data_IF_641568948560
#
_entry.id   IF_641568948560
#
_cell.length_a   1.000
_cell.length_b   1.000
_cell.length_c   1.000
_cell.angle_alpha   90.00
_cell.angle_beta   90.00
_cell.angle_gamma   90.00
#
_symmetry.space_group_name_H-M   'P 1'
#
loop_
_entity.id
_entity.type
_entity.pdbx_description
1 polymer ?
#
# COMPACT_ATOMS: atom_id res chain seq x y z
N UNK A 1 19.79 53.54 2.91
CA UNK A 1 18.87 53.65 2.33
C UNK A 1 17.68 52.38 3.24
N UNK A 2 16.89 52.77 3.91
CA UNK A 2 16.01 51.76 4.46
C UNK A 2 14.48 51.18 2.98
N UNK A 3 14.86 49.73 3.18
CA UNK A 3 13.85 49.32 2.15
C UNK A 3 13.16 48.12 3.04
N UNK A 4 11.73 48.25 2.79
CA UNK A 4 10.51 47.61 3.19
C UNK A 4 10.02 46.84 1.87
N UNK A 5 9.77 45.45 2.29
CA UNK A 5 9.56 44.73 1.39
C UNK A 5 7.83 43.94 1.75
N UNK A 6 7.19 43.25 0.79
CA UNK A 6 5.99 42.63 1.98
C UNK A 6 5.75 41.83 0.24
N UNK A 7 5.26 40.27 0.60
CA UNK A 7 4.90 39.21 -0.53
C UNK A 7 3.43 39.11 0.27
N UNK A 8 2.65 38.87 -0.94
CA UNK A 8 1.34 38.30 -0.97
C UNK A 8 1.35 37.26 -1.62
N UNK A 9 1.16 36.04 -0.99
CA UNK A 9 1.28 34.64 -1.51
C UNK A 9 0.32 33.81 -1.26
N UNK A 10 -0.56 33.14 -2.32
CA UNK A 10 -1.56 32.11 -2.85
C UNK A 10 -0.73 30.92 -2.44
N UNK A 11 -1.21 30.34 -1.37
CA UNK A 11 -0.95 28.72 -1.07
C UNK A 11 -1.59 28.12 -2.02
N UNK A 12 -1.17 26.92 -2.57
CA UNK A 12 -2.36 25.69 -3.08
C UNK A 12 -2.07 24.64 -2.72
N UNK A 13 -2.67 23.23 -2.29
CA UNK A 13 -3.14 22.20 -2.13
C UNK A 13 -3.16 21.57 -3.19
N UNK A 14 -2.66 20.18 -3.65
CA UNK A 14 -3.60 19.90 -4.69
C UNK A 14 -3.27 18.03 -4.15
N UNK A 15 -4.35 17.44 -4.96
CA UNK A 15 -4.38 15.69 -4.62
C UNK A 15 -5.67 15.40 -5.82
N UNK A 16 -5.50 13.98 -6.17
CA UNK A 16 -6.80 13.57 -6.27
C UNK A 16 -7.23 12.53 -5.44
N UNK A 17 -8.53 11.87 -6.35
CA UNK A 17 -9.25 10.75 -5.26
C UNK A 17 -9.83 9.61 -6.74
N UNK A 18 -10.16 8.73 -6.70
CA UNK A 18 -10.19 7.80 -7.69
C UNK A 18 -11.24 6.85 -7.12
N UNK A 19 -12.28 7.29 -7.89
CA UNK A 19 -13.50 6.44 -7.73
C UNK A 19 -13.82 5.39 -8.78
N UNK A 20 -14.20 3.60 -8.26
CA UNK A 20 -14.62 2.91 -9.30
C UNK A 20 -15.86 2.57 -8.97
N UNK A 21 -16.68 3.04 -9.94
CA UNK A 21 -18.17 2.32 -10.08
C UNK A 21 -18.13 1.04 -11.33
N UNK A 22 -18.95 0.03 -9.81
CA UNK A 22 -19.08 -1.56 -10.21
C UNK A 22 -20.01 -2.00 -10.52
N UNK A 23 -20.36 -3.29 -11.15
CA UNK A 23 -21.95 -3.14 -11.57
C UNK A 23 -22.72 -2.14 -12.09
N UNK A 24 -22.07 -0.86 -13.05
CA UNK A 24 -23.04 -0.32 -13.51
C UNK A 24 -24.44 -0.63 -14.28
N UNK A 25 -24.82 -1.40 -14.39
CA UNK A 25 -25.69 -2.02 -14.88
C UNK A 25 -26.97 -1.91 -13.89
N UNK A 26 -26.40 -2.27 -12.46
CA UNK A 26 -27.71 -2.34 -11.40
C UNK A 26 -27.88 -1.09 -10.71
N UNK A 27 -26.97 -0.34 -11.10
CA UNK A 27 -26.93 1.53 -10.57
C UNK A 27 -28.27 2.16 -11.46
N UNK A 28 -28.32 2.05 -12.89
CA UNK A 28 -29.35 2.26 -13.35
C UNK A 28 -30.70 1.90 -12.89
N UNK A 29 -30.87 1.07 -11.68
CA UNK A 29 -32.08 1.22 -10.92
C UNK A 29 -32.14 2.70 -10.11
N UNK A 30 -31.28 3.27 -9.96
CA UNK A 30 -31.57 4.33 -8.96
C UNK A 30 -32.08 5.56 -10.12
N UNK A 31 -33.41 6.17 -9.42
CA UNK A 31 -34.42 7.14 -9.87
C UNK A 31 -33.20 8.63 -10.48
N UNK A 32 -33.95 9.23 -11.24
CA UNK A 32 -33.84 10.41 -12.03
C UNK A 32 -33.67 11.14 -10.61
N UNK A 33 -32.65 11.70 -10.22
CA UNK A 33 -32.56 12.95 -9.29
C UNK A 33 -31.82 12.42 -7.81
N UNK A 34 -31.91 11.27 -7.98
CA UNK A 34 -31.37 10.38 -7.15
C UNK A 34 -29.74 10.14 -6.89
N UNK A 35 -28.97 9.93 -5.64
CA UNK A 35 -27.66 9.91 -6.24
C UNK A 35 -27.18 8.36 -5.28
N UNK A 36 -25.93 7.77 -5.93
CA UNK A 36 -25.05 6.70 -4.94
C UNK A 36 -23.88 7.88 -4.43
N UNK A 37 -24.10 7.62 -3.17
CA UNK A 37 -23.14 8.59 -2.25
C UNK A 37 -21.78 7.59 -2.50
N UNK A 38 -20.19 8.33 -2.76
CA UNK A 38 -18.85 7.16 -2.50
C UNK A 38 -18.66 7.44 -1.29
N UNK A 39 -18.03 6.15 -0.67
CA UNK A 39 -17.35 6.65 0.63
C UNK A 39 -17.08 8.29 0.51
N UNK A 40 -16.85 8.25 2.39
CA UNK A 40 -16.13 10.05 2.31
C UNK A 40 -14.54 9.57 2.18
N UNK A 41 -13.59 10.81 2.26
CA UNK A 41 -12.65 10.31 1.75
C UNK A 41 -11.94 12.48 2.36
N UNK A 42 -10.56 11.99 2.67
CA UNK A 42 -10.04 13.43 3.04
C UNK A 42 -9.22 13.88 1.74
N UNK A 43 -9.38 14.87 1.17
CA UNK A 43 -8.51 15.68 0.23
C UNK A 43 -8.06 16.59 0.64
N UNK A 44 -6.41 17.54 0.44
CA UNK A 44 -6.17 18.67 0.72
C UNK A 44 -6.88 19.16 2.22
N UNK A 45 -6.74 18.32 2.91
CA UNK A 45 -7.28 18.82 4.28
C UNK A 45 -8.70 18.38 4.86
N UNK A 46 -9.35 18.61 4.04
CA UNK A 46 -11.16 18.53 3.90
C UNK A 46 -11.58 17.26 3.52
N UNK A 47 -12.59 17.21 3.85
CA UNK A 47 -13.14 15.93 4.38
C UNK A 47 -14.38 16.37 3.19
N UNK A 48 -14.49 15.04 2.13
CA UNK A 48 -15.52 15.01 0.96
C UNK A 48 -15.70 13.09 0.41
N UNK A 49 -17.08 13.40 -0.18
CA UNK A 49 -17.71 12.61 -1.12
C UNK A 49 -18.09 12.53 -2.22
N UNK A 50 -17.97 12.13 -3.43
CA UNK A 50 -18.95 11.97 -4.63
C UNK A 50 -20.02 11.50 -4.86
N UNK A 51 -20.68 12.32 -5.27
CA UNK A 51 -22.41 11.99 -5.72
C UNK A 51 -22.49 11.67 -7.28
N UNK A 52 -22.68 10.23 -7.27
CA UNK A 52 -22.69 9.69 -8.84
C UNK A 52 -24.26 9.37 -9.20
N UNK A 53 -24.82 10.21 -9.79
CA UNK A 53 -26.30 10.00 -10.07
C UNK A 53 -25.75 9.42 -11.57
N UNK A 54 -26.71 7.65 -12.01
CA UNK A 54 -26.58 6.95 -13.04
C UNK A 54 -27.51 7.53 -14.00
N UNK A 55 -28.98 8.28 -13.36
CA UNK A 55 -29.73 8.46 -14.43
C UNK A 55 -30.14 9.79 -14.13
N UNK A 56 -29.19 10.84 -13.91
CA UNK A 56 -29.24 12.43 -14.28
C UNK A 56 -29.32 12.70 -12.82
N UNK A 57 -28.79 13.75 -12.32
CA UNK A 57 -29.23 15.14 -11.38
C UNK A 57 -30.65 15.86 -11.36
N UNK A 58 -31.31 16.02 -12.95
CA UNK A 58 -32.63 16.63 -12.88
C UNK A 58 -32.89 15.82 -14.61
N UNK A 59 -34.65 15.95 -14.00
CA UNK A 59 -34.91 15.65 -15.28
C UNK A 59 -34.73 15.92 -16.71
N UNK A 60 -34.00 16.88 -16.27
CA UNK A 60 -33.37 17.53 -17.99
C UNK A 60 -31.95 17.19 -18.22
N UNK A 61 -31.34 16.44 -17.77
CA UNK A 61 -30.14 15.56 -17.50
C UNK A 61 -30.41 14.02 -17.68
N UNK A 62 -31.60 13.62 -17.61
CA UNK A 62 -32.18 12.16 -17.16
C UNK A 62 -31.37 11.24 -18.82
N UNK A 63 -30.15 11.81 -19.48
CA UNK A 63 -30.13 11.10 -20.49
C UNK A 63 -28.47 10.83 -19.89
N UNK A 64 -27.82 11.35 -18.95
CA UNK A 64 -26.49 11.43 -18.83
C UNK A 64 -26.48 10.72 -17.56
N UNK A 65 -25.04 10.61 -17.39
CA UNK A 65 -24.79 10.47 -16.00
C UNK A 65 -23.95 11.81 -15.47
N UNK A 66 -24.33 12.03 -14.57
CA UNK A 66 -23.97 13.39 -13.59
C UNK A 66 -22.97 12.72 -12.35
N UNK A 67 -21.78 13.83 -12.11
CA UNK A 67 -20.98 13.44 -11.14
C UNK A 67 -20.42 15.02 -10.32
N UNK A 68 -21.20 14.94 -9.02
CA UNK A 68 -20.25 16.25 -8.36
C UNK A 68 -19.55 15.48 -6.90
N UNK A 69 -18.87 16.65 -6.79
CA UNK A 69 -17.85 16.61 -5.52
C UNK A 69 -18.74 17.24 -4.46
N UNK A 70 -18.69 16.87 -3.19
CA UNK A 70 -19.60 17.21 -1.94
C UNK A 70 -18.44 17.26 -1.26
N UNK A 71 -18.48 19.22 -0.17
CA UNK A 71 -17.83 19.14 0.92
C UNK A 71 -18.37 18.59 2.51
N UNK A 72 -18.16 17.84 3.11
CA UNK A 72 -18.91 16.62 4.35
C UNK A 72 -18.25 17.31 5.28
N UNK A 73 -18.21 18.62 5.34
CA UNK A 73 -17.73 19.31 6.77
C UNK A 73 -18.32 20.86 6.23
N UNK A 74 -18.13 21.79 7.78
CA UNK A 74 -18.42 22.74 7.90
C UNK A 74 -17.37 23.72 7.85
N UNK A 75 -17.24 24.81 6.95
CA UNK A 75 -16.30 25.43 7.00
C UNK A 75 -16.33 26.88 7.53
N UNK A 76 -15.14 27.48 8.29
CA UNK A 76 -15.47 28.75 8.73
C UNK A 76 -15.41 29.98 7.63
N UNK A 77 -14.65 29.40 6.39
CA UNK A 77 -14.37 30.11 4.91
C UNK A 77 -14.86 29.54 4.05
N UNK A 78 -15.51 30.14 3.06
CA UNK A 78 -15.86 29.40 1.55
C UNK A 78 -14.44 29.04 1.34
N UNK A 79 -14.32 27.98 0.68
CA UNK A 79 -12.80 27.41 -0.38
C UNK A 79 -12.79 27.74 -1.61
N UNK A 80 -12.13 28.11 -2.53
CA UNK A 80 -11.88 28.15 -3.64
C UNK A 80 -10.97 26.96 -4.30
N UNK A 81 -11.60 25.68 -4.83
CA UNK A 81 -11.17 24.86 -5.58
C UNK A 81 -11.05 25.18 -7.04
N UNK A 82 -10.62 24.30 -7.72
CA UNK A 82 -10.57 24.04 -8.81
C UNK A 82 -10.31 22.26 -8.92
N UNK A 83 -11.44 22.16 -9.85
CA UNK A 83 -12.07 20.57 -9.70
C UNK A 83 -12.31 19.98 -11.35
N UNK A 84 -11.58 19.04 -11.77
CA UNK A 84 -11.87 18.37 -12.70
C UNK A 84 -12.12 16.41 -12.47
N UNK A 85 -12.80 16.18 -13.04
CA UNK A 85 -13.40 14.57 -13.56
C UNK A 85 -12.56 14.08 -14.92
N UNK A 86 -12.21 12.81 -15.20
CA UNK A 86 -12.15 12.42 -16.20
C UNK A 86 -11.88 10.63 -15.86
N UNK A 87 -12.12 10.27 -16.93
CA UNK A 87 -11.84 8.66 -17.04
C UNK A 87 -10.62 8.68 -16.42
N UNK A 88 -9.83 7.08 -15.93
CA UNK A 88 -8.66 6.75 -15.89
C UNK A 88 -8.13 6.82 -17.23
N UNK A 89 -9.01 6.14 -18.24
CA UNK A 89 -8.27 5.17 -19.33
C UNK A 89 -7.89 6.69 -20.06
N UNK A 90 -8.09 8.33 -19.62
CA UNK A 90 -7.73 9.23 -21.06
C UNK A 90 -6.35 9.46 -20.20
N UNK A 91 -5.80 9.20 -19.42
CA UNK A 91 -4.30 9.50 -19.14
C UNK A 91 -3.12 9.76 -20.33
N UNK A 92 -3.11 10.60 -21.44
CA UNK A 92 -2.08 10.80 -22.30
C UNK A 92 -0.64 11.35 -20.79
N UNK A 93 0.53 11.33 -21.22
CA UNK A 93 1.50 11.11 -19.87
C UNK A 93 2.26 12.60 -20.50
N UNK A 94 1.28 13.33 -19.84
CA UNK A 94 1.33 14.78 -19.73
C UNK A 94 0.66 15.15 -18.54
N UNK A 95 1.27 16.09 -16.86
CA UNK A 95 0.46 15.87 -16.09
C UNK A 95 -0.68 16.65 -16.36
N UNK A 96 -1.91 17.17 -16.26
CA UNK A 96 -3.54 17.08 -16.56
C UNK A 96 -3.72 18.72 -15.76
N UNK A 97 -3.13 19.38 -16.52
CA UNK A 97 -3.26 20.73 -16.66
C UNK A 97 -5.05 21.23 -15.90
N UNK A 98 -4.85 21.17 -14.43
CA UNK A 98 -6.57 22.03 -14.23
C UNK A 98 -6.79 22.87 -14.79
N UNK A 99 -7.45 22.85 -16.04
CA UNK A 99 -8.00 23.88 -16.90
C UNK A 99 -9.23 24.71 -16.17
N UNK A 100 -10.46 24.46 -15.42
CA UNK A 100 -11.30 24.47 -14.72
C UNK A 100 -10.58 26.56 -14.03
N UNK A 101 -11.94 27.31 -14.23
CA UNK A 101 -12.18 28.63 -12.89
C UNK A 101 -12.43 27.93 -12.03
N UNK A 102 -11.95 28.46 -10.83
CA UNK A 102 -12.21 28.37 -9.36
C UNK A 102 -13.28 28.38 -9.21
N UNK A 103 -14.38 26.87 -8.44
CA UNK A 103 -15.23 27.38 -7.73
C UNK A 103 -15.66 27.47 -6.37
N UNK A 104 -16.43 27.72 -5.88
CA UNK A 104 -16.43 28.39 -4.17
C UNK A 104 -17.22 26.99 -3.65
N UNK A 105 -16.71 26.52 -2.32
CA UNK A 105 -17.59 25.65 -1.92
C UNK A 105 -17.53 26.29 -0.31
N UNK A 106 -19.50 26.12 0.12
CA UNK A 106 -19.67 26.55 1.56
C UNK A 106 -19.60 25.52 2.16
N UNK A 107 -19.94 25.14 3.03
CA UNK A 107 -20.03 24.52 4.46
C UNK A 107 -21.43 23.64 3.82
N UNK A 108 -20.89 22.09 3.64
CA UNK A 108 -21.84 21.25 2.70
C UNK A 108 -22.56 21.58 1.77
N UNK A 109 -21.38 22.14 0.49
CA UNK A 109 -21.71 22.33 -0.61
C UNK A 109 -21.33 21.63 -1.44
N UNK A 110 -22.17 21.37 -2.92
CA UNK A 110 -21.23 20.62 -3.62
C UNK A 110 -21.29 21.35 -5.08
N UNK A 111 -20.01 20.63 -6.06
CA UNK A 111 -19.95 21.71 -7.72
C UNK A 111 -19.94 20.03 -8.14
N UNK A 112 -20.25 20.35 -9.50
CA UNK A 112 -19.93 19.18 -10.45
C UNK A 112 -20.34 19.18 -12.17
N UNK A 113 -20.28 18.09 -12.85
CA UNK A 113 -21.03 18.00 -13.98
C UNK A 113 -22.16 17.36 -14.40
N UNK A 114 -23.85 18.19 -14.80
CA UNK A 114 -24.91 17.58 -14.53
C UNK A 114 -24.62 16.61 -15.83
N UNK A 115 -23.89 17.16 -16.73
CA UNK A 115 -23.73 16.07 -18.31
C UNK A 115 -22.40 15.59 -18.54
N UNK A 116 -21.87 14.93 -17.33
CA UNK A 116 -20.51 14.64 -17.46
C UNK A 116 -20.49 13.25 -18.67
N UNK A 117 -21.03 12.53 -18.67
CA UNK A 117 -20.93 11.54 -20.49
C UNK A 117 -22.56 11.26 -20.35
N UNK A 118 -22.84 11.14 -21.61
CA UNK A 118 -24.14 10.55 -22.13
C UNK A 118 -24.10 9.25 -21.37
N UNK A 119 -25.10 8.19 -21.21
CA UNK A 119 -25.09 6.83 -20.97
C UNK A 119 -24.86 5.96 -21.97
N UNK A 120 -25.61 6.25 -23.27
CA UNK A 120 -24.87 5.79 -24.51
C UNK A 120 -23.50 5.99 -25.29
N UNK A 121 -22.91 6.89 -24.85
CA UNK A 121 -22.07 7.16 -25.39
C UNK A 121 -20.63 6.20 -24.01
N UNK A 122 -21.22 6.33 -22.70
CA UNK A 122 -20.41 5.42 -21.86
C UNK A 122 -20.71 4.20 -22.10
N UNK A 123 -21.59 3.86 -22.53
CA UNK A 123 -21.50 2.06 -23.02
C UNK A 123 -21.27 1.89 -24.31
N UNK A 124 -20.89 2.74 -25.26
CA UNK A 124 -20.21 2.82 -26.59
C UNK A 124 -18.25 2.98 -26.32
N UNK A 125 -18.52 3.51 -25.55
CA UNK A 125 -16.85 3.90 -25.12
C UNK A 125 -15.93 2.73 -24.72
N UNK A 126 -14.47 2.92 -24.64
CA UNK A 126 -13.72 1.89 -23.78
C UNK A 126 -13.83 2.38 -22.44
N UNK A 127 -14.77 3.04 -21.32
CA UNK A 127 -14.41 3.76 -20.45
C UNK A 127 -14.85 2.52 -19.85
N UNK A 128 -16.21 1.77 -20.13
CA UNK A 128 -16.56 0.98 -19.36
C UNK A 128 -16.56 -0.49 -19.92
N UNK A 129 -15.88 -0.80 -19.33
CA UNK A 129 -15.37 -2.83 -19.16
C UNK A 129 -15.90 -3.38 -18.00
N UNK A 130 -16.40 -4.74 -18.68
CA UNK A 130 -17.25 -5.53 -17.30
C UNK A 130 -17.85 -5.51 -16.64
N UNK A 131 -18.82 -4.51 -16.93
CA UNK A 131 -19.68 -3.66 -16.70
C UNK A 131 -19.36 -2.65 -15.51
N UNK A 132 -18.13 -2.10 -15.44
CA UNK A 132 -17.33 -1.46 -14.33
C UNK A 132 -16.53 -0.08 -15.17
N UNK A 133 -16.77 1.30 -14.59
CA UNK A 133 -15.95 2.02 -15.06
C UNK A 133 -14.85 3.05 -13.99
N UNK A 134 -13.73 3.68 -14.16
CA UNK A 134 -13.23 4.08 -12.90
C UNK A 134 -13.23 5.91 -13.48
N UNK A 135 -13.87 6.81 -12.50
CA UNK A 135 -13.67 8.37 -12.25
C UNK A 135 -12.23 8.85 -10.86
N UNK A 136 -11.69 9.59 -12.20
CA UNK A 136 -10.62 10.32 -11.80
C UNK A 136 -11.05 11.78 -10.95
N UNK A 137 -11.02 12.39 -10.14
CA UNK A 137 -11.77 13.51 -9.19
C UNK A 137 -10.40 14.55 -8.67
N UNK A 138 -9.38 15.21 -9.32
CA UNK A 138 -8.51 15.90 -8.79
C UNK A 138 -8.92 17.26 -8.31
N UNK A 139 -8.47 17.84 -7.51
CA UNK A 139 -8.55 18.95 -6.74
C UNK A 139 -7.38 19.54 -6.49
N UNK A 140 -7.55 21.10 -6.62
CA UNK A 140 -6.79 22.22 -5.87
C UNK A 140 -7.34 22.66 -5.17
N UNK A 141 -6.58 23.35 -3.93
CA UNK A 141 -7.59 24.47 -2.92
C UNK A 141 -6.74 25.29 -2.95
N UNK A 142 -7.07 26.80 -3.32
CA UNK A 142 -5.93 27.90 -3.22
C UNK A 142 -6.77 28.57 -1.77
N UNK A 143 -5.42 28.47 -0.87
CA UNK A 143 -5.52 28.96 0.39
C UNK A 143 -5.58 30.60 0.77
N UNK A 144 -5.96 31.12 2.12
CA UNK A 144 -6.12 31.99 1.95
C UNK A 144 -4.61 32.79 1.43
N UNK A 145 -4.62 34.12 0.76
CA UNK A 145 -3.56 34.81 0.22
C UNK A 145 -3.20 35.71 1.30
N UNK A 146 -2.15 35.83 2.01
CA UNK A 146 -1.18 35.65 3.20
C UNK A 146 -0.28 37.01 2.40
N UNK A 147 -0.20 38.16 3.62
CA UNK A 147 0.54 39.25 3.41
C UNK A 147 1.73 39.10 4.18
N UNK A 148 2.70 38.98 4.04
CA UNK A 148 4.21 38.68 4.69
C UNK A 148 5.07 39.73 4.47
N UNK A 149 5.55 40.12 5.68
CA UNK A 149 6.93 40.94 5.58
C UNK A 149 8.10 39.54 5.29
N UNK A 150 8.82 40.64 4.17
CA UNK A 150 9.98 39.59 3.83
C UNK A 150 11.36 40.32 4.61
N UNK A 151 11.63 39.70 5.57
CA UNK A 151 13.15 40.16 6.56
C UNK A 151 14.14 39.97 5.61
N UNK A 152 14.01 39.49 4.41
CA UNK A 152 14.81 39.59 3.39
C UNK A 152 14.54 39.81 1.88
N UNK A 153 14.61 41.03 1.22
CA UNK A 153 14.03 41.04 0.08
C UNK A 153 14.71 40.24 -1.08
N UNK A 154 13.35 39.17 -1.36
CA UNK A 154 14.18 38.70 -2.82
C UNK A 154 14.46 40.04 -3.71
N UNK A 155 15.33 39.95 -4.02
CA UNK A 155 15.99 40.32 -5.64
C UNK A 155 15.29 39.73 -6.71
N UNK A 156 14.57 40.74 -7.55
CA UNK A 156 14.19 40.00 -8.83
C UNK A 156 15.08 39.54 -9.55
N UNK A 157 14.71 37.76 -9.68
CA UNK A 157 15.51 36.77 -9.67
C UNK A 157 14.96 36.79 -11.13
N UNK A 158 14.94 37.23 -12.10
CA UNK A 158 15.38 36.42 -13.37
C UNK A 158 16.13 35.05 -13.60
N UNK A 159 16.16 34.24 -12.46
CA UNK A 159 16.80 32.88 -12.25
C UNK A 159 16.90 32.08 -11.61
N UNK A 160 16.20 31.12 -12.84
CA UNK A 160 15.56 29.66 -12.31
C UNK A 160 16.39 28.78 -11.49
N UNK A 161 16.02 28.45 -10.20
CA UNK A 161 17.00 27.63 -9.56
C UNK A 161 16.62 26.40 -10.01
N UNK A 162 17.54 25.75 -10.73
CA UNK A 162 16.87 24.28 -11.07
C UNK A 162 17.05 23.58 -9.86
N UNK A 163 15.81 21.94 -9.90
CA UNK A 163 16.14 21.43 -8.81
C UNK A 163 17.14 20.69 -8.26
N UNK A 164 17.52 20.04 -6.87
CA UNK A 164 19.08 19.82 -6.80
C UNK A 164 19.16 18.42 -7.37
N UNK A 165 20.14 18.57 -8.02
CA UNK A 165 21.00 17.34 -9.06
C UNK A 165 21.78 16.34 -7.99
N UNK A 166 22.09 16.49 -6.60
CA UNK A 166 22.70 15.92 -6.07
C UNK A 166 22.82 14.45 -6.19
N UNK A 167 21.64 14.16 -6.29
CA UNK A 167 21.45 12.67 -6.33
C UNK A 167 21.98 12.24 -7.64
N UNK A 168 22.57 13.06 -8.95
CA UNK A 168 22.45 13.03 -10.11
C UNK A 168 24.52 13.26 -9.15
N UNK A 169 24.78 13.67 -8.84
CA UNK A 169 26.21 14.19 -8.30
C UNK A 169 27.13 12.76 -7.79
N UNK A 170 25.97 12.37 -6.70
CA UNK A 170 26.48 11.52 -6.20
C UNK A 170 26.61 10.36 -6.81
N UNK A 171 25.76 9.61 -7.76
CA UNK A 171 25.17 8.65 -8.76
C UNK A 171 26.76 8.54 -9.86
N UNK A 172 27.00 9.96 -10.13
CA UNK A 172 28.32 9.39 -11.01
C UNK A 172 29.38 9.59 -10.42
N UNK A 173 29.43 9.61 -8.80
CA UNK A 173 30.29 9.65 -8.26
C UNK A 173 30.86 8.26 -8.03
N UNK A 174 29.28 7.27 -7.63
CA UNK A 174 29.40 6.16 -7.92
C UNK A 174 29.87 5.16 -9.23
N UNK A 175 29.38 5.58 -10.49
CA UNK A 175 29.84 5.45 -11.34
C UNK A 175 31.18 5.49 -12.17
N UNK A 176 31.55 6.67 -11.74
CA UNK A 176 33.16 7.07 -12.01
C UNK A 176 33.90 6.37 -10.80
N UNK A 177 33.94 6.00 -10.23
CA UNK A 177 34.47 4.98 -8.79
C UNK A 177 35.76 6.13 -8.34
N UNK A 178 35.15 7.61 -8.48
CA UNK A 178 36.93 8.95 -8.29
C UNK A 178 36.73 8.98 -6.82
N UNK A 179 37.48 8.73 -6.95
CA UNK A 179 38.26 8.44 -4.96
C UNK A 179 37.50 7.61 -4.22
N UNK A 180 37.35 6.49 -4.27
CA UNK A 180 36.67 5.27 -3.67
C UNK A 180 38.01 4.66 -2.84
N UNK A 181 37.48 4.68 -1.73
CA UNK A 181 38.31 3.98 -0.58
C UNK A 181 38.02 2.70 -0.14
N UNK A 182 36.92 1.94 -0.43
CA UNK A 182 36.37 0.98 -0.28
C UNK A 182 35.87 0.05 -1.53
N UNK A 183 36.65 -1.28 -1.56
CA UNK A 183 36.33 -2.15 -2.34
C UNK A 183 35.51 -3.51 -2.14
N UNK A 184 34.23 -3.69 -2.44
CA UNK A 184 33.40 -5.10 -1.77
C UNK A 184 33.56 -6.08 -3.51
N UNK A 185 33.41 -7.08 -2.47
CA UNK A 185 33.64 -8.44 -3.63
C UNK A 185 32.41 -9.14 -3.15
N UNK A 186 30.95 -9.15 -4.28
CA UNK A 186 29.90 -9.66 -4.07
C UNK A 186 29.71 -10.34 -5.10
N UNK A 187 29.11 -12.09 -4.88
CA UNK A 187 28.69 -12.91 -5.85
C UNK A 187 29.79 -13.19 -7.19
N UNK A 188 31.14 -12.64 -6.66
CA UNK A 188 32.40 -12.83 -8.21
C UNK A 188 32.46 -11.15 -8.84
N UNK A 189 31.63 -10.39 -8.67
CA UNK A 189 31.74 -9.36 -8.97
C UNK A 189 32.65 -8.07 -8.27
N UNK A 190 33.01 -7.09 -8.44
CA UNK A 190 33.80 -6.49 -7.56
C UNK A 190 33.11 -4.72 -7.85
N UNK A 191 32.99 -4.34 -6.44
CA UNK A 191 32.01 -2.37 -6.57
C UNK A 191 32.73 -2.00 -5.65
N UNK A 192 33.27 -1.17 -6.46
CA UNK A 192 34.02 0.33 -5.52
C UNK A 192 33.56 1.55 -4.90
N UNK A 193 33.40 2.00 -4.02
CA UNK A 193 32.85 2.79 -3.18
C UNK A 193 33.35 3.50 -2.21
N UNK A 194 32.45 4.53 -1.41
CA UNK A 194 33.23 5.88 -0.45
C UNK A 194 32.57 5.51 0.96
N UNK A 195 33.89 5.39 1.58
CA UNK A 195 33.29 4.42 3.27
C UNK A 195 32.04 5.95 3.76
N UNK A 196 32.71 6.89 3.47
CA UNK A 196 32.03 8.41 4.12
C UNK A 196 30.27 8.15 3.52
N UNK A 197 29.96 7.96 2.32
CA UNK A 197 28.80 7.66 1.66
C UNK A 197 27.98 7.01 2.24
N UNK A 198 28.62 5.75 2.15
CA UNK A 198 27.87 4.51 2.93
C UNK A 198 27.45 4.17 4.33
N UNK A 199 28.63 5.09 4.93
CA UNK A 199 28.37 5.05 6.87
C UNK A 199 27.13 6.46 6.93
N UNK A 200 27.33 7.43 6.32
CA UNK A 200 26.52 8.21 6.77
C UNK A 200 24.76 7.88 6.00
N UNK A 201 24.74 6.92 5.46
CA UNK A 201 23.25 6.64 5.05
C UNK A 201 22.72 5.46 5.86
N UNK A 202 23.99 4.06 6.19
CA UNK A 202 23.48 2.92 6.74
C UNK A 202 24.03 3.17 8.31
N UNK A 203 23.73 2.83 9.22
CA UNK A 203 24.48 2.93 10.55
C UNK A 203 24.80 1.03 10.48
N UNK A 204 24.71 -0.04 9.84
CA UNK A 204 25.53 -0.72 10.09
C UNK A 204 26.53 -0.59 8.82
N UNK A 205 26.85 0.05 7.79
CA UNK A 205 27.86 0.27 7.09
C UNK A 205 28.72 1.18 7.89
N UNK A 206 28.41 2.48 8.62
CA UNK A 206 29.13 3.17 10.27
C UNK A 206 29.51 2.00 10.88
N UNK A 207 29.11 1.06 11.26
CA UNK A 207 29.52 0.03 12.35
C UNK A 207 31.03 -0.40 11.38
N UNK A 208 30.69 -1.19 10.44
CA UNK A 208 31.10 -1.77 9.91
C UNK A 208 32.78 -1.60 9.53
N UNK A 209 32.57 -0.21 8.82
CA UNK A 209 33.43 0.65 8.06
C UNK A 209 34.48 1.42 9.16
N UNK A 210 33.58 1.61 10.19
CA UNK A 210 34.57 2.87 11.07
C UNK A 210 34.39 2.32 12.55
N UNK A 211 33.73 0.87 13.20
CA UNK A 211 33.87 0.19 14.09
C UNK A 211 35.13 0.03 14.77
N UNK A 212 35.57 0.09 16.14
CA UNK A 212 36.60 -0.71 16.82
C UNK A 212 37.29 -1.89 16.49
N UNK A 213 36.48 -2.61 15.36
CA UNK A 213 36.80 -4.06 15.28
C UNK A 213 37.13 -4.49 14.31
N UNK A 214 37.85 -3.23 13.10
CA UNK A 214 37.68 -3.88 12.06
C UNK A 214 39.44 -3.00 11.60
N UNK A 215 39.95 -2.23 12.26
CA UNK A 215 40.91 -1.41 12.08
C UNK A 215 42.37 -2.36 11.94
N UNK A 216 42.50 -3.65 12.27
CA UNK A 216 43.82 -4.29 11.87
C UNK A 216 43.67 -4.93 10.91
N UNK A 217 42.89 -5.52 9.84
CA UNK A 217 42.41 -6.01 8.56
C UNK A 217 42.05 -4.57 7.20
N UNK A 218 41.70 -3.81 7.84
CA UNK A 218 41.03 -3.35 6.51
C UNK A 218 41.82 -1.91 6.16
N UNK A 219 43.20 -2.05 6.66
CA UNK A 219 44.11 -0.69 6.48
C UNK A 219 45.07 -1.12 5.67
N UNK A 220 44.88 -2.51 4.58
CA UNK A 220 45.72 -3.27 3.66
C UNK A 220 45.19 -3.48 2.86
N UNK A 221 44.18 -2.55 2.10
CA UNK A 221 44.13 -2.72 0.57
C UNK A 221 43.23 -3.91 0.38
N UNK A 222 42.22 -4.64 1.54
CA UNK A 222 41.55 -5.71 1.50
C UNK A 222 40.23 -5.28 0.94
N UNK A 223 39.37 -6.22 -0.08
CA UNK A 223 38.46 -6.37 -0.53
C UNK A 223 37.08 -6.66 1.24
N UNK A 224 36.65 -6.03 0.64
CA UNK A 224 35.03 -6.75 1.84
C UNK A 224 34.46 -7.64 1.32
N UNK A 225 34.15 -9.01 1.59
CA UNK A 225 33.22 -10.24 0.96
C UNK A 225 31.82 -9.77 1.59
N UNK A 226 31.41 -9.84 0.83
CA UNK A 226 29.46 -10.23 0.67
C UNK A 226 29.03 -11.59 0.28
N UNK A 227 28.84 -12.47 0.90
CA UNK A 227 28.54 -13.82 0.22
C UNK A 227 27.09 -14.39 0.60
N UNK A 228 26.35 -13.48 0.87
CA UNK A 228 25.32 -13.70 0.85
C UNK A 228 24.15 -12.42 0.45
N UNK A 229 24.57 -12.34 -0.80
CA UNK A 229 23.82 -11.12 -1.56
C UNK A 229 24.40 -11.39 -3.25
N UNK A 230 23.17 -11.53 -3.92
CA UNK A 230 23.47 -11.21 -5.21
C UNK A 230 24.33 -9.95 -5.89
N UNK A 231 24.91 -9.92 -6.72
CA UNK A 231 25.30 -9.10 -7.70
C UNK A 231 24.82 -7.46 -8.25
N UNK A 232 23.73 -8.08 -8.56
CA UNK A 232 22.35 -6.89 -8.94
C UNK A 232 21.61 -6.32 -7.82
N UNK A 233 21.67 -7.35 -7.22
CA UNK A 233 21.14 -6.60 -5.78
C UNK A 233 21.80 -5.35 -5.08
N UNK A 234 22.82 -5.99 -4.79
CA UNK A 234 23.83 -4.62 -3.92
C UNK A 234 24.30 -3.95 -4.98
N UNK A 235 23.75 -4.20 -6.06
CA UNK A 235 24.42 -2.56 -7.29
C UNK A 235 23.07 -1.77 -7.07
N UNK A 236 21.65 -2.56 -6.62
CA UNK A 236 21.13 -1.56 -6.90
C UNK A 236 20.48 -0.60 -5.35
N UNK A 237 21.79 -2.00 -3.88
CA UNK A 237 21.70 -1.10 -3.04
C UNK A 237 22.42 -0.21 -3.22
N UNK A 238 23.59 -0.11 -3.38
CA UNK A 238 24.54 1.10 -3.71
C UNK A 238 23.94 1.98 -4.25
N UNK A 239 22.59 2.04 -5.36
CA UNK A 239 22.74 3.10 -6.24
C UNK A 239 21.61 3.86 -5.44
N UNK A 240 20.66 2.88 -4.47
CA UNK A 240 19.79 3.58 -3.66
C UNK A 240 20.56 4.40 -2.54
N UNK A 241 21.50 3.92 -2.29
CA UNK A 241 22.55 4.75 -0.54
C UNK A 241 22.74 6.10 -1.15
N UNK A 242 23.27 6.06 -2.93
CA UNK A 242 24.00 7.44 -3.52
C UNK A 242 22.64 8.52 -3.70
N UNK A 243 21.46 7.63 -4.57
CA UNK A 243 20.52 8.66 -5.39
C UNK A 243 19.69 8.66 -4.72
N UNK A 244 18.92 8.03 -3.45
CA UNK A 244 18.21 7.91 -2.48
C UNK A 244 16.50 7.45 -3.45
N UNK A 245 17.26 6.54 -4.48
CA UNK A 245 16.25 5.95 -5.82
C UNK A 245 16.24 4.56 -6.45
N UNK A 246 15.22 4.09 -6.96
CA UNK A 246 15.84 2.88 -7.59
C UNK A 246 15.67 2.43 -9.25
N UNK A 247 16.81 1.88 -9.59
CA UNK A 247 17.17 2.18 -10.91
C UNK A 247 15.62 2.42 -11.39
N UNK A 248 15.48 2.52 -12.56
CA UNK A 248 14.02 2.55 -13.26
C UNK A 248 14.09 1.35 -14.23
N UNK A 249 15.14 0.30 -15.14
CA UNK A 249 15.43 -0.58 -15.37
C UNK A 249 14.60 -2.27 -14.71
N UNK A 250 14.46 -1.61 -13.03
CA UNK A 250 13.49 -2.61 -12.22
C UNK A 250 11.93 -2.40 -12.76
N UNK A 251 11.71 -1.82 -13.84
CA UNK A 251 9.98 -1.72 -14.10
C UNK A 251 9.88 -2.52 -15.37
N UNK A 252 10.26 -3.38 -15.51
CA UNK A 252 9.75 -4.10 -17.18
C UNK A 252 9.03 -5.26 -17.22
N UNK A 253 8.95 -6.18 -16.00
CA UNK A 253 7.83 -7.22 -15.84
C UNK A 253 7.49 -7.35 -14.01
N UNK A 254 6.00 -7.50 -13.77
CA UNK A 254 6.28 -7.33 -12.40
C UNK A 254 6.24 -8.84 -11.97
N UNK A 255 6.81 -9.58 -12.42
CA UNK A 255 7.57 -10.61 -11.79
C UNK A 255 8.51 -11.06 -11.43
N UNK A 256 9.34 -10.44 -11.95
CA UNK A 256 10.41 -9.97 -12.21
C UNK A 256 11.09 -9.08 -11.13
N UNK A 257 10.34 -7.74 -11.28
CA UNK A 257 10.17 -7.19 -10.23
C UNK A 257 9.73 -7.65 -8.81
N UNK A 258 8.72 -8.64 -8.61
CA UNK A 258 8.25 -9.05 -7.36
C UNK A 258 9.56 -9.50 -6.91
N UNK A 259 10.72 -10.39 -7.40
CA UNK A 259 11.65 -11.41 -6.88
C UNK A 259 12.94 -10.44 -6.52
N UNK A 260 13.26 -8.98 -7.18
CA UNK A 260 14.23 -8.20 -7.13
C UNK A 260 13.79 -7.74 -5.66
N UNK A 261 12.45 -6.87 -5.91
CA UNK A 261 12.01 -6.40 -4.56
C UNK A 261 12.21 -7.65 -2.74
N UNK A 262 12.11 -8.40 -3.33
CA UNK A 262 12.17 -9.50 -2.46
C UNK A 262 13.57 -9.49 -1.52
N UNK A 263 14.66 -9.43 -2.34
CA UNK A 263 15.82 -9.58 -2.08
C UNK A 263 16.29 -8.14 -1.41
N UNK A 264 16.04 -7.70 -2.41
CA UNK A 264 16.38 -5.96 -1.87
C UNK A 264 15.56 -5.99 -0.57
N UNK A 265 14.45 -5.91 -0.42
CA UNK A 265 13.90 -5.97 1.38
C UNK A 265 14.94 -6.78 1.98
N UNK A 266 15.65 -8.12 1.84
CA UNK A 266 16.17 -8.91 2.98
C UNK A 266 17.65 -7.85 3.32
N UNK A 267 18.19 -7.33 1.99
CA UNK A 267 19.06 -6.50 1.83
C UNK A 267 19.10 -4.86 2.78
N UNK A 268 18.03 -4.39 2.34
CA UNK A 268 17.68 -3.13 3.19
C UNK A 268 17.63 -2.99 4.78
N UNK A 269 16.89 -4.03 5.43
CA UNK A 269 16.43 -5.28 6.42
C UNK A 269 18.48 -5.05 6.86
N UNK A 270 18.90 -6.01 6.57
CA UNK A 270 20.58 -6.14 6.89
C UNK A 270 20.97 -5.11 7.13
N UNK A 271 20.95 -3.96 6.05
CA UNK A 271 21.62 -2.59 6.17
C UNK A 271 21.32 -1.57 7.08
N UNK A 272 19.93 -1.89 7.47
CA UNK A 272 19.12 -0.59 8.39
C UNK A 272 18.78 0.19 7.27
N UNK A 273 18.54 0.21 5.93
CA UNK A 273 17.78 1.45 5.28
C UNK A 273 16.42 1.46 5.02
N UNK A 274 15.57 1.90 6.54
CA UNK A 274 14.35 1.94 6.62
C UNK A 274 13.68 2.22 5.37
N UNK A 275 14.01 3.57 5.04
CA UNK A 275 13.02 3.94 3.81
C UNK A 275 13.25 3.11 2.60
N UNK A 276 14.56 2.63 1.97
CA UNK A 276 14.52 1.49 0.76
C UNK A 276 13.76 0.32 1.34
N UNK A 277 13.31 -0.33 2.59
CA UNK A 277 12.63 -1.48 3.37
C UNK A 277 11.19 -1.15 3.15
N UNK A 278 10.69 0.03 2.93
CA UNK A 278 9.53 0.87 2.97
C UNK A 278 9.03 0.90 1.66
N UNK A 279 9.63 1.04 1.02
CA UNK A 279 9.64 1.12 -1.11
C UNK A 279 9.78 -0.76 -1.60
N UNK A 280 10.34 -1.03 -0.97
CA UNK A 280 10.45 -2.58 -0.98
C UNK A 280 8.49 -3.19 -0.52
N UNK A 281 8.41 -2.89 0.62
CA UNK A 281 7.13 -3.36 1.00
C UNK A 281 5.98 -2.81 0.17
N UNK A 282 6.12 -1.44 -0.08
CA UNK A 282 5.21 -0.96 -1.17
C UNK A 282 4.82 -1.82 -2.21
N UNK A 283 6.01 -1.98 -3.11
CA UNK A 283 5.87 -2.37 -4.32
C UNK A 283 5.38 -4.15 -3.95
N UNK A 284 5.93 -4.64 -3.13
CA UNK A 284 5.96 -6.51 -2.61
C UNK A 284 4.22 -6.52 -2.94
N UNK A 285 3.52 -5.29 -2.11
CA UNK A 285 1.91 -5.25 -1.94
C UNK A 285 1.38 -5.42 -3.05
N UNK A 286 2.20 -4.72 -4.36
CA UNK A 286 1.11 -4.82 -5.60
C UNK A 286 1.62 -6.71 -6.27
N UNK A 287 2.56 -7.20 -5.57
CA UNK A 287 3.17 -8.26 -6.35
C UNK A 287 2.09 -9.55 -5.82
N UNK A 288 0.86 -9.30 -4.70
CA UNK A 288 0.59 -10.37 -4.10
C UNK A 288 -0.57 -10.82 -4.51
N UNK A 289 -0.20 -12.39 -5.12
CA UNK A 289 -1.36 -13.09 -5.85
C UNK A 289 -0.86 -14.40 -4.91
N UNK A 290 -2.13 -15.23 -4.96
CA UNK A 290 -2.31 -16.68 -4.69
C UNK A 290 -0.59 -17.31 -4.88
N UNK A 291 0.34 -17.62 -5.81
CA UNK A 291 0.92 -17.71 -6.49
C UNK A 291 2.14 -17.33 -5.21
N UNK A 292 2.51 -16.23 -5.22
CA UNK A 292 3.87 -15.31 -3.84
C UNK A 292 2.95 -15.29 -3.12
N UNK A 293 1.91 -15.19 -2.41
CA UNK A 293 1.51 -15.07 -1.07
C UNK A 293 2.18 -15.42 0.12
N UNK A 294 2.70 -16.79 -0.64
CA UNK A 294 3.56 -17.56 0.95
C UNK A 294 4.95 -16.92 0.76
N UNK A 295 5.31 -16.67 -0.10
CA UNK A 295 7.25 -15.91 -0.26
C UNK A 295 6.89 -15.07 0.62
N UNK A 296 5.87 -14.03 -0.13
CA UNK A 296 5.66 -12.85 0.54
C UNK A 296 5.37 -12.39 1.83
N UNK A 297 4.95 -12.98 2.72
CA UNK A 297 4.02 -13.26 3.71
C UNK A 297 5.13 -13.78 4.96
N UNK A 298 6.02 -14.98 4.57
CA UNK A 298 7.18 -15.43 5.30
C UNK A 298 8.53 -14.67 5.05
N UNK A 299 8.35 -13.63 4.36
CA UNK A 299 10.01 -12.28 4.20
C UNK A 299 9.21 -11.44 4.79
N UNK A 300 7.51 -10.61 5.26
CA UNK A 300 7.09 -10.46 5.95
C UNK A 300 7.05 -10.20 7.47
N UNK A 301 7.07 -11.57 7.43
CA UNK A 301 7.49 -12.11 9.33
C UNK A 301 8.72 -12.15 9.49
N UNK A 302 9.84 -13.16 9.32
CA UNK A 302 10.87 -12.50 8.74
C UNK A 302 11.53 -11.71 9.18
N UNK A 303 11.42 -10.19 8.56
CA UNK A 303 11.84 -8.89 8.19
C UNK A 303 10.61 -7.76 8.80
N UNK A 304 9.92 -8.46 10.20
CA UNK A 304 8.82 -7.38 10.94
C UNK A 304 8.04 -6.70 9.91
N UNK A 305 8.16 -6.96 8.83
CA UNK A 305 7.27 -5.78 7.69
C UNK A 305 5.89 -5.89 8.20
N UNK A 306 5.19 -5.05 9.30
CA UNK A 306 3.80 -5.12 9.57
C UNK A 306 3.01 -4.78 8.15
N UNK A 307 3.42 -3.40 7.49
CA UNK A 307 2.67 -3.51 6.58
C UNK A 307 1.97 -3.94 5.43
N UNK A 308 3.17 -5.12 5.17
CA UNK A 308 3.06 -6.11 3.61
C UNK A 308 2.66 -7.14 4.76
N UNK A 309 2.84 -7.65 5.70
CA UNK A 309 1.64 -8.66 6.44
C UNK A 309 0.49 -8.52 6.63
N UNK A 310 0.41 -6.96 6.77
CA UNK A 310 -1.88 -6.83 6.85
C UNK A 310 -2.19 -6.44 5.57
N UNK A 311 -1.22 -6.65 4.05
CA UNK A 311 -1.46 -6.27 2.89
C UNK A 311 -1.72 -8.25 2.56
N UNK A 312 -1.07 -8.94 3.19
CA UNK A 312 -1.08 -10.06 3.14
C UNK A 312 -2.25 -10.98 3.85
N UNK A 313 -2.87 -10.45 4.99
CA UNK A 313 -3.88 -11.20 5.62
C UNK A 313 -5.28 -10.35 5.12
N UNK A 314 -5.10 -9.24 4.50
CA UNK A 314 -6.16 -8.47 3.88
C UNK A 314 -6.58 -9.01 2.11
N UNK A 315 -5.67 -10.10 1.83
CA UNK A 315 -5.58 -10.76 0.54
C UNK A 315 -6.19 -12.23 1.07
N UNK A 316 -5.81 -13.02 1.94
CA UNK A 316 -6.97 -14.12 2.68
C UNK A 316 -7.64 -13.87 3.07
N UNK A 317 -8.17 -12.60 3.28
CA UNK A 317 -10.04 -12.10 4.06
C UNK A 317 -11.15 -12.62 2.65
N UNK A 318 -10.18 -12.73 1.57
CA UNK A 318 -11.07 -13.07 0.20
C UNK A 318 -11.12 -14.92 0.00
N UNK A 319 -12.40 -14.89 0.15
CA UNK A 319 -12.93 -16.38 0.01
C UNK A 319 -12.23 -16.97 -1.06
N UNK A 320 -12.63 -16.82 -2.30
CA UNK A 320 -12.12 -16.84 -3.91
C UNK A 320 -10.27 -16.87 -3.55
N UNK A 321 -9.74 -16.03 -2.95
CA UNK A 321 -8.57 -15.92 -2.83
C UNK A 321 -7.68 -16.84 -2.03
N UNK A 322 -8.35 -16.92 -0.81
CA UNK A 322 -7.85 -18.29 -0.09
C UNK A 322 -8.18 -20.11 -1.01
N UNK A 323 -8.90 -20.22 -1.45
CA UNK A 323 -9.58 -21.11 -1.94
C UNK A 323 -7.95 -21.08 -3.12
N UNK A 324 -7.67 -20.12 -3.94
CA UNK A 324 -6.81 -19.94 -4.80
C UNK A 324 -5.59 -20.49 -4.44
N UNK A 325 -5.43 -19.65 -3.19
CA UNK A 325 -3.94 -20.28 -2.77
C UNK A 325 -4.05 -21.42 -2.13
N UNK A 326 -4.83 -21.94 -1.05
CA UNK A 326 -5.02 -23.23 -0.94
C UNK A 326 -5.00 -24.61 -1.88
N UNK A 327 -5.25 -24.16 -3.32
CA UNK A 327 -5.42 -24.88 -4.29
C UNK A 327 -3.28 -24.64 -4.65
N UNK A 328 -2.54 -24.40 -4.12
CA UNK A 328 -1.15 -23.99 -4.48
C UNK A 328 -0.23 -24.95 -3.60
N UNK A 329 0.56 -25.57 -4.07
CA UNK A 329 1.61 -25.92 -3.45
C UNK A 329 2.69 -25.08 -2.73
N UNK A 330 2.41 -23.67 -2.67
CA UNK A 330 2.95 -22.53 -2.04
C UNK A 330 2.40 -22.73 -0.33
N UNK A 331 1.10 -22.43 -0.47
CA UNK A 331 0.35 -23.22 1.17
C UNK A 331 1.28 -24.00 1.64
N UNK A 332 1.85 -25.36 1.23
CA UNK A 332 2.97 -26.23 1.68
C UNK A 332 4.37 -25.76 1.80
N UNK A 333 4.46 -24.61 1.66
CA UNK A 333 5.49 -23.77 1.64
C UNK A 333 5.54 -22.61 3.25
N UNK A 334 4.41 -21.86 3.12
CA UNK A 334 3.90 -21.82 4.22
C UNK A 334 4.10 -22.90 5.65
N UNK A 335 4.23 -23.43 5.55
CA UNK A 335 3.95 -24.76 6.68
C UNK A 335 4.95 -25.06 6.85
N UNK A 336 6.28 -25.06 6.29
CA UNK A 336 7.42 -25.25 6.30
C UNK A 336 8.49 -23.89 6.74
N UNK A 337 8.26 -23.27 6.48
CA UNK A 337 9.32 -21.71 6.35
C UNK A 337 8.76 -20.56 7.01
N UNK A 338 7.24 -20.65 7.49
CA UNK A 338 7.49 -19.98 9.18
C UNK A 338 7.59 -20.38 10.09
N UNK A 339 7.66 -20.16 11.05
CA UNK A 339 7.75 -21.18 12.03
C UNK A 339 6.37 -20.96 12.77
N UNK A 340 5.38 -20.46 11.97
CA UNK A 340 3.77 -20.53 12.12
C UNK A 340 3.39 -21.65 11.11
N UNK A 341 4.15 -22.60 10.38
CA UNK A 341 3.13 -23.68 9.88
C UNK A 341 2.36 -24.41 10.25
N UNK A 342 1.25 -24.75 10.21
CA UNK A 342 -0.05 -25.31 11.80
C UNK A 342 0.86 -24.90 12.51
N UNK A 343 1.02 -23.80 12.71
CA UNK A 343 1.50 -22.94 13.94
C UNK A 343 0.52 -23.19 15.40
N UNK A 344 -0.84 -23.67 15.18
CA UNK A 344 -1.94 -23.70 15.96
C UNK A 344 -2.57 -24.93 16.33
N UNK A 345 -2.42 -25.69 16.84
CA UNK A 345 -3.04 -27.27 17.41
C UNK A 345 -3.98 -27.07 18.60
N UNK A 346 -5.55 -26.88 18.23
CA UNK A 346 -6.47 -26.86 19.37
C UNK A 346 -7.07 -28.17 19.23
N UNK A 347 -7.05 -28.48 20.81
CA UNK A 347 -7.35 -29.38 21.59
C UNK A 347 -8.74 -29.33 21.60
N UNK A 348 -9.87 -29.88 21.31
CA UNK A 348 -11.21 -29.96 21.62
C UNK A 348 -11.60 -31.12 22.17
N UNK A 349 -12.08 -31.57 23.13
CA UNK A 349 -12.36 -32.85 23.73
C UNK A 349 -11.01 -33.83 23.92
N UNK A 350 -11.33 -34.65 23.36
CA UNK A 350 -10.54 -35.51 22.69
C UNK A 350 -9.78 -35.52 21.28
N UNK A 351 -10.63 -34.71 20.23
CA UNK A 351 -9.76 -34.42 19.07
C UNK A 351 -8.36 -33.44 18.65
N UNK A 352 -8.01 -33.17 18.06
CA UNK A 352 -6.92 -32.69 17.65
C UNK A 352 -7.12 -31.82 16.43
N UNK A 353 -6.95 -30.72 16.28
CA UNK A 353 -7.33 -29.67 14.80
C UNK A 353 -6.09 -29.02 14.65
N UNK A 354 -5.48 -29.16 13.60
CA UNK A 354 -4.94 -28.38 12.88
C UNK A 354 -4.79 -26.88 12.30
N UNK A 355 -4.92 -25.26 12.36
CA UNK A 355 -5.43 -24.48 11.68
C UNK A 355 -4.04 -23.80 11.55
N UNK A 356 -4.02 -22.68 10.68
CA UNK A 356 -3.06 -21.69 10.19
C UNK A 356 -3.27 -20.43 11.09
N UNK A 357 -2.81 -19.70 11.86
CA UNK A 357 -2.78 -18.41 12.45
C UNK A 357 -3.09 -17.47 11.73
N UNK A 358 -2.33 -17.59 10.45
CA UNK A 358 -2.81 -16.16 9.62
C UNK A 358 -4.45 -16.48 8.88
N UNK A 359 -4.62 -17.34 8.36
CA UNK A 359 -6.12 -18.03 7.96
C UNK A 359 -6.79 -17.30 9.23
N UNK A 360 -6.64 -18.13 10.35
CA UNK A 360 -8.04 -17.57 11.67
C UNK A 360 -7.54 -16.36 11.89
N UNK A 361 -6.89 -15.41 11.76
CA UNK A 361 -6.79 -13.97 12.08
C UNK A 361 -7.37 -13.03 10.74
N UNK A 362 -7.20 -13.82 9.64
CA UNK A 362 -7.85 -12.74 8.39
C UNK A 362 -8.95 -12.85 8.50
N UNK A 363 -9.91 -13.62 9.04
CA UNK A 363 -10.84 -14.31 9.02
C UNK A 363 -12.21 -14.89 9.87
N UNK A 364 -11.44 -14.32 11.17
CA UNK A 364 -12.13 -13.78 12.29
C UNK A 364 -11.28 -13.31 13.51
N UNK A 365 -12.31 -11.99 13.87
CA UNK A 365 -12.09 -11.17 14.73
C UNK A 365 -11.30 -11.61 15.85
N UNK A 366 -12.13 -12.74 16.42
CA UNK A 366 -11.43 -13.30 17.41
C UNK A 366 -9.98 -14.21 17.69
N UNK A 367 -10.14 -14.74 16.45
CA UNK A 367 -8.54 -15.15 16.70
C UNK A 367 -7.83 -14.54 15.98
N UNK A 368 -8.07 -13.14 15.32
CA UNK A 368 -7.16 -12.31 15.14
C UNK A 368 -6.41 -11.49 16.64
N UNK A 369 -7.40 -10.90 17.97
CA UNK A 369 -7.14 -10.58 19.07
C UNK A 369 -6.51 -11.83 19.65
N UNK A 370 -6.53 -12.78 19.61
CA UNK A 370 -5.82 -13.92 20.67
C UNK A 370 -5.32 -14.29 20.55
N UNK A 371 -5.01 -14.46 18.72
CA UNK A 371 -3.75 -14.84 18.22
C UNK A 371 -2.63 -13.85 18.10
N UNK A 372 -3.12 -12.59 17.94
CA UNK A 372 -1.83 -11.35 17.48
C UNK A 372 -2.04 -10.81 18.54
N UNK A 373 -3.52 -10.27 19.66
CA UNK A 373 -3.30 -9.36 20.58
C UNK A 373 -2.28 -9.27 21.50
N UNK A 374 -1.64 -10.56 21.76
CA UNK A 374 -0.35 -10.93 22.69
C UNK A 374 0.56 -11.20 22.04
N UNK A 375 1.38 -10.19 21.25
CA UNK A 375 3.05 -10.32 20.97
C UNK A 375 4.01 -10.23 21.89
N UNK A 376 4.15 -11.04 23.07
CA UNK A 376 4.91 -11.89 23.93
C UNK A 376 5.21 -13.17 22.51
N UNK A 377 6.39 -12.81 22.08
CA UNK A 377 6.86 -14.50 21.45
C UNK A 377 7.75 -15.16 21.98
N UNK A 378 7.01 -15.22 23.29
CA UNK A 378 8.10 -16.45 24.19
C UNK A 378 7.75 -17.82 24.81
N UNK A 379 6.13 -17.81 24.05
CA UNK A 379 5.43 -18.71 24.74
C UNK A 379 4.91 -19.99 23.99
N UNK A 380 4.88 -20.27 23.08
CA UNK A 380 4.81 -21.22 21.98
C UNK A 380 5.62 -22.17 21.40
N UNK A 381 6.84 -21.73 22.02
CA UNK A 381 7.99 -22.71 21.48
C UNK A 381 8.04 -24.11 22.46
N UNK A 382 6.66 -24.36 22.85
CA UNK A 382 6.65 -25.92 23.85
C UNK A 382 5.33 -26.02 23.77
N UNK A 383 4.95 -26.47 22.70
CA UNK A 383 4.42 -27.95 22.03
C UNK A 383 2.99 -27.98 23.08
N UNK A 384 2.51 -27.04 23.07
CA UNK A 384 1.01 -26.96 24.38
C UNK A 384 0.28 -26.40 22.86
N UNK A 385 -1.39 -27.58 22.51
CA UNK A 385 -2.00 -26.83 21.80
C UNK A 385 -3.07 -25.98 22.74
N UNK A 386 -4.11 -25.18 21.92
CA UNK A 386 -4.80 -24.48 22.58
C UNK A 386 -6.15 -25.46 23.00
N UNK A 387 -6.04 -25.18 24.49
CA UNK A 387 -7.49 -26.05 24.65
C UNK A 387 -9.20 -25.48 24.32
N UNK A 388 -9.98 -25.78 23.99
CA UNK A 388 -11.30 -25.49 23.79
C UNK A 388 -12.27 -26.51 24.43
N UNK A 389 -12.75 -25.73 26.05
CA UNK A 389 -13.41 -26.59 26.46
C UNK A 389 -14.56 -26.56 26.35
N UNK A 390 -15.39 -25.62 25.79
CA UNK A 390 -16.52 -24.78 25.93
C UNK A 390 -17.37 -25.09 24.23
N UNK A 391 -16.62 -26.51 23.82
CA UNK A 391 -17.46 -26.48 22.20
C UNK A 391 -17.14 -27.96 21.76
N UNK A 392 -17.89 -28.55 21.59
CA UNK A 392 -17.94 -30.12 20.97
C UNK A 392 -17.15 -29.75 19.61
N UNK A 393 -16.59 -31.02 19.72
CA UNK A 393 -14.76 -31.21 18.12
C UNK A 393 -15.92 -31.21 17.19
N UNK A 394 -17.30 -31.92 16.41
CA UNK A 394 -17.67 -31.48 14.93
C UNK A 394 -18.46 -30.20 15.21
N UNK A 395 -18.69 -29.31 16.23
CA UNK A 395 -19.04 -27.69 15.53
C UNK A 395 -17.66 -27.21 15.26
N UNK A 396 -16.84 -27.58 16.47
CA UNK A 396 -15.29 -27.04 16.25
C UNK A 396 -14.75 -26.59 14.30
N UNK A 397 -14.66 -28.62 13.77
CA UNK A 397 -14.53 -29.44 12.77
C UNK A 397 -15.48 -28.02 11.70
N UNK A 398 -16.51 -27.61 12.02
CA UNK A 398 -17.25 -27.00 11.09
C UNK A 398 -17.28 -25.49 11.26
N UNK A 399 -16.64 -24.96 12.23
CA UNK A 399 -16.05 -24.07 12.16
C UNK A 399 -15.31 -23.47 11.79
N UNK A 400 -14.25 -24.15 11.52
CA UNK A 400 -12.83 -24.46 10.65
C UNK A 400 -12.93 -24.46 9.44
N UNK A 401 -14.04 -25.57 8.87
CA UNK A 401 -14.11 -25.64 7.46
C UNK A 401 -14.79 -24.37 6.87
N UNK A 402 -15.73 -23.49 7.70
CA UNK A 402 -16.45 -22.45 7.50
C UNK A 402 -15.65 -21.16 7.12
N UNK A 403 -14.72 -21.30 8.20
CA UNK A 403 -13.24 -20.09 8.35
C UNK A 403 -12.25 -20.68 6.63
N UNK A 404 -12.35 -21.80 6.42
CA UNK A 404 -11.42 -21.81 4.81
C UNK A 404 -12.16 -22.02 4.46
N UNK A 405 -13.28 -22.27 3.52
CA UNK A 405 -14.36 -22.48 3.04
C UNK A 405 -15.92 -21.34 2.18
N UNK A 406 -15.78 -20.87 3.53
CA UNK A 406 -17.03 -20.26 3.64
C UNK A 406 -18.28 -20.88 3.65
N UNK A 407 -18.16 -22.56 3.56
CA UNK A 407 -19.12 -23.38 3.44
C UNK A 407 -19.81 -24.49 4.66
N UNK A 408 -20.97 -24.48 4.92
CA UNK A 408 -21.17 -25.25 6.10
C UNK A 408 -21.43 -26.42 5.80
N UNK A 409 -21.20 -27.67 6.49
CA UNK A 409 -20.98 -28.81 5.67
C UNK A 409 -22.78 -29.30 5.53
N UNK A 410 -22.71 -29.94 4.36
CA UNK A 410 -24.29 -30.01 3.97
C UNK A 410 -24.10 -31.94 4.48
N UNK A 411 -25.19 -32.01 5.61
CA UNK A 411 -25.53 -33.47 6.56
C UNK A 411 -24.40 -33.51 7.65
N UNK A 412 -23.83 -32.78 8.12
CA UNK A 412 -23.11 -33.05 9.53
C UNK A 412 -23.61 -32.63 10.63
N UNK A 413 -25.29 -31.37 10.74
CA UNK A 413 -25.57 -30.88 11.66
C UNK A 413 -27.17 -30.77 11.62
N UNK A 414 -27.90 -31.22 12.93
CA UNK A 414 -29.20 -30.98 13.00
C UNK A 414 -29.55 -29.18 12.99
N UNK A 415 -31.30 -28.61 12.93
CA UNK A 415 -31.04 -27.72 12.78
C UNK A 415 -30.74 -26.10 14.00
N UNK A 416 -30.58 -26.93 15.31
CA UNK A 416 -30.33 -26.36 16.47
C UNK A 416 -28.58 -26.57 16.69
N UNK A 417 -28.17 -27.34 16.28
CA UNK A 417 -26.42 -27.24 16.16
C UNK A 417 -26.30 -26.15 15.15
N UNK A 418 -26.68 -25.97 14.12
CA UNK A 418 -26.60 -24.83 12.59
C UNK A 418 -27.02 -23.60 13.70
N UNK A 419 -27.69 -23.27 14.19
CA UNK A 419 -28.15 -22.04 14.67
C UNK A 419 -27.50 -21.88 16.15
N UNK A 420 -26.42 -22.69 16.82
CA UNK A 420 -25.64 -22.68 17.48
C UNK A 420 -24.49 -22.20 17.00
N UNK A 421 -23.95 -22.91 15.97
CA UNK A 421 -22.78 -22.40 15.00
C UNK A 421 -22.82 -21.25 14.60
N UNK A 422 -23.86 -20.86 13.68
CA UNK A 422 -24.13 -19.56 13.50
C UNK A 422 -23.77 -18.37 14.44
N UNK A 423 -24.45 -18.63 15.81
CA UNK A 423 -23.86 -17.85 16.48
C UNK A 423 -22.59 -17.86 16.95
N UNK A 424 -21.92 -19.08 17.37
CA UNK A 424 -20.43 -19.75 17.49
C UNK A 424 -19.60 -18.73 16.61
N UNK A 425 -20.20 -18.66 14.66
CA UNK A 425 -19.71 -17.45 14.06
C UNK A 425 -19.56 -15.91 14.32
N UNK A 426 -20.82 -15.98 14.48
CA UNK A 426 -20.91 -14.41 14.99
C UNK A 426 -19.97 -13.39 16.45
N UNK A 427 -20.04 -14.47 16.99
CA UNK A 427 -19.31 -14.24 18.41
C UNK A 427 -17.73 -14.02 17.62
N UNK A 428 -17.26 -15.07 17.00
CA UNK A 428 -16.03 -15.09 16.47
C UNK A 428 -15.36 -14.10 15.45
N UNK A 429 -16.37 -13.27 14.99
CA UNK A 429 -16.93 -12.12 14.21
C UNK A 429 -16.30 -12.86 12.73
N UNK A 430 -16.81 -13.86 12.08
CA UNK A 430 -16.03 -14.30 11.04
C UNK A 430 -17.61 -14.21 9.89
N UNK A 431 -18.65 -13.97 10.52
CA UNK A 431 -19.89 -13.28 9.46
C UNK A 431 -20.46 -12.48 9.99
#
# INVERSE_FOLDING_TARGET
MSASASAIVADTTRGYHILKIDGYSGTKGTPTGEFIKSNPFTLCGHRWFIQYYPNGHTSECADYISIFLYLDEGVSKALKVQLRFCFIDDMEVQTPSLTSEPVTFGSYGDWGWARFIGREDLERSKHLKDDSFVVRCDVAITNEIRTEELADAPTTTFVFVPPSNLHQHLGDLLQTEKGADVVFQVSGETFKAHRCVLAARSPVFSSELFGQMKESDATAGGSIRIDDMEAYVFKALLFFVYTDSLPENLMSDDDEQGVMCQHLLVAADRYNLERLKLICEYRLCKCIKASTLATILALAEQHHCHGLKKACFSFLSSPVNLTAVLATDAFEYLNTTCPSGADVVFQVGTQTFKAHRCVLAARSDVFSVELFGQMKESDTAAGGGIHIDDMEAHVFKALLLFIYTDSLPENLMNKEEEDAMLQHLLVAGVI
#
